data_IF_650238368984
#
_entry.id   IF_650238368984
#
_cell.length_a   1.000
_cell.length_b   1.000
_cell.length_c   1.000
_cell.angle_alpha   90.00
_cell.angle_beta   90.00
_cell.angle_gamma   90.00
#
_symmetry.space_group_name_H-M   'P 1'
#
loop_
_entity.id
_entity.type
_entity.pdbx_description
1 polymer ?
#
# COMPACT_ATOMS: atom_id res chain seq x y z
N UNK A 1 -4.88 -9.29 -14.66
CA UNK A 1 -4.18 -7.77 -14.24
C UNK A 1 -4.95 -6.81 -14.81
N UNK A 2 -4.62 -5.44 -14.20
CA UNK A 2 -4.83 -4.18 -14.55
C UNK A 2 -3.95 -3.59 -15.63
N UNK A 3 -4.27 -2.60 -16.97
CA UNK A 3 -3.21 -2.22 -17.49
C UNK A 3 -3.61 -0.62 -17.34
N UNK A 4 -2.68 0.21 -17.28
CA UNK A 4 -2.71 1.67 -17.13
C UNK A 4 -1.82 2.16 -18.82
N UNK A 5 -2.27 3.12 -19.18
CA UNK A 5 -1.63 3.20 -20.40
C UNK A 5 -1.84 5.15 -20.22
N UNK A 6 -0.82 5.59 -19.75
CA UNK A 6 -0.33 7.36 -19.42
C UNK A 6 0.24 7.50 -21.03
N UNK A 7 -0.71 7.66 -22.52
CA UNK A 7 -0.31 7.69 -23.69
C UNK A 7 0.41 8.71 -23.74
N UNK A 8 -0.02 10.44 -23.63
CA UNK A 8 0.83 11.51 -23.36
C UNK A 8 2.12 11.65 -22.98
N UNK A 9 2.48 10.43 -22.21
CA UNK A 9 3.91 10.30 -21.86
C UNK A 9 4.51 9.04 -22.00
N UNK A 10 4.17 8.58 -23.02
CA UNK A 10 4.25 6.92 -23.21
C UNK A 10 4.89 5.89 -22.23
N UNK A 11 4.04 5.94 -20.82
CA UNK A 11 4.24 5.00 -19.89
C UNK A 11 3.09 4.15 -20.09
N UNK A 12 3.80 2.46 -19.39
CA UNK A 12 2.27 1.88 -19.31
C UNK A 12 3.21 1.05 -17.98
N UNK A 13 1.90 0.87 -17.25
CA UNK A 13 2.20 0.54 -15.81
C UNK A 13 0.69 -0.36 -15.65
N UNK A 14 1.74 -1.90 -15.25
CA UNK A 14 0.75 -2.97 -15.33
C UNK A 14 0.69 -3.88 -13.94
N UNK A 15 -0.71 -3.94 -13.28
CA UNK A 15 -0.56 -4.23 -11.78
C UNK A 15 -1.50 -5.67 -12.08
N UNK A 16 -0.51 -7.24 -11.27
CA UNK A 16 -0.96 -7.98 -10.99
C UNK A 16 -1.46 -8.50 -9.63
N UNK A 17 -2.42 -8.43 -9.38
CA UNK A 17 -2.88 -8.65 -7.99
C UNK A 17 -3.49 -10.24 -7.67
N UNK A 18 -2.80 -11.36 -6.87
CA UNK A 18 -2.40 -12.34 -6.68
C UNK A 18 -2.45 -12.77 -5.26
N UNK A 19 -3.17 -13.67 -4.71
CA UNK A 19 -3.19 -14.63 -3.30
C UNK A 19 -2.92 -15.44 -3.82
N UNK A 20 -2.07 -16.43 -3.19
CA UNK A 20 -1.73 -17.75 -3.09
C UNK A 20 -2.25 -19.03 -3.42
N UNK A 21 -3.05 -18.82 -4.32
CA UNK A 21 -4.34 -20.29 -4.38
C UNK A 21 -3.36 -21.60 -4.64
N UNK A 22 -2.77 -22.51 -4.32
CA UNK A 22 -1.78 -23.78 -4.54
C UNK A 22 -2.61 -24.93 -4.69
N UNK A 23 -2.65 -25.74 -5.67
CA UNK A 23 -3.15 -27.17 -5.37
C UNK A 23 -2.73 -27.82 -4.68
N UNK A 24 -3.26 -28.59 -3.64
CA UNK A 24 -2.66 -29.51 -2.63
C UNK A 24 -1.97 -29.22 -1.54
N UNK A 25 -2.22 -27.19 -1.90
CA UNK A 25 -0.75 -26.83 -0.72
C UNK A 25 -1.92 -26.17 0.27
N UNK A 26 -2.79 -26.53 1.31
CA UNK A 26 -3.37 -25.98 2.37
C UNK A 26 -3.18 -24.93 2.99
N UNK A 27 -1.73 -25.16 3.54
CA UNK A 27 -1.22 -24.09 4.18
C UNK A 27 -1.39 -22.59 3.90
N UNK A 28 -0.79 -22.39 2.49
CA UNK A 28 0.04 -21.13 1.93
C UNK A 28 -0.90 -20.37 1.30
N UNK A 29 -2.22 -21.82 0.60
CA UNK A 29 -3.32 -21.14 0.31
C UNK A 29 -4.55 -20.41 1.12
N UNK A 30 -4.38 -20.97 2.74
CA UNK A 30 -5.30 -20.57 3.94
C UNK A 30 -4.48 -18.87 4.28
N UNK A 31 -3.69 -18.58 3.66
CA UNK A 31 -2.92 -17.04 4.43
C UNK A 31 -4.16 -15.90 3.75
N UNK A 32 -4.55 -15.13 4.43
CA UNK A 32 -5.05 -13.76 4.43
C UNK A 32 -4.35 -12.63 3.66
N UNK A 33 -3.73 -13.01 2.47
CA UNK A 33 -2.49 -11.97 1.82
C UNK A 33 -2.66 -12.06 0.65
N UNK A 34 -2.41 -10.63 -0.10
CA UNK A 34 -2.61 -10.68 -1.39
C UNK A 34 -1.00 -10.04 -1.73
N UNK A 35 -0.67 -9.78 -2.88
CA UNK A 35 0.56 -9.91 -3.35
C UNK A 35 0.37 -8.69 -4.80
N UNK A 36 0.50 -6.93 -4.61
CA UNK A 36 0.56 -6.20 -5.76
C UNK A 36 1.21 -5.78 -6.74
N UNK A 37 1.98 -6.74 -7.27
CA UNK A 37 3.32 -6.60 -8.22
C UNK A 37 2.95 -5.73 -9.02
N UNK A 38 4.01 -4.51 -9.65
CA UNK A 38 3.56 -3.67 -10.41
C UNK A 38 4.79 -3.84 -11.35
N UNK A 39 4.51 -4.00 -12.77
CA UNK A 39 5.34 -3.16 -14.02
C UNK A 39 5.39 -2.31 -14.71
N UNK A 40 6.56 -1.44 -14.33
CA UNK A 40 6.34 -0.25 -15.18
C UNK A 40 7.55 -0.12 -16.45
N UNK A 41 7.18 0.43 -17.53
CA UNK A 41 7.49 0.13 -18.74
C UNK A 41 7.16 1.92 -19.25
N UNK A 42 8.68 2.41 -19.81
CA UNK A 42 8.58 3.15 -20.10
C UNK A 42 8.87 3.37 -21.75
N UNK A 43 8.31 3.77 -22.49
CA UNK A 43 8.01 3.70 -24.12
C UNK A 43 8.83 4.88 -24.65
N UNK A 44 9.06 5.83 -23.68
CA UNK A 44 9.62 7.29 -24.06
C UNK A 44 10.67 7.66 -24.68
N UNK A 45 11.13 8.48 -25.12
CA UNK A 45 12.92 8.80 -25.12
C UNK A 45 13.40 9.42 -23.62
N UNK A 46 12.17 9.73 -22.99
CA UNK A 46 12.68 10.66 -21.82
C UNK A 46 12.65 9.86 -19.78
N UNK A 47 13.61 9.65 -19.55
CA UNK A 47 13.66 9.46 -18.02
C UNK A 47 12.60 10.02 -17.06
N UNK A 48 11.96 9.11 -16.21
CA UNK A 48 10.93 9.34 -15.36
C UNK A 48 11.15 8.81 -13.55
N UNK A 49 11.14 9.36 -13.18
CA UNK A 49 10.91 9.70 -11.70
C UNK A 49 9.57 9.23 -11.23
N UNK A 50 9.18 7.57 -11.04
CA UNK A 50 7.96 7.07 -10.41
C UNK A 50 7.76 7.55 -9.39
N UNK A 51 6.58 7.14 -8.78
CA UNK A 51 6.44 6.63 -7.44
C UNK A 51 5.01 5.96 -7.71
N UNK A 52 5.03 4.82 -6.57
CA UNK A 52 3.50 4.13 -6.81
C UNK A 52 3.03 4.13 -5.00
N UNK A 53 1.92 4.41 -4.71
CA UNK A 53 1.19 4.81 -3.76
C UNK A 53 0.66 3.83 -3.46
N UNK A 54 0.00 3.14 -2.40
CA UNK A 54 -0.76 2.47 -2.04
C UNK A 54 -1.36 2.79 -0.50
N UNK A 55 -2.65 3.36 -0.66
CA UNK A 55 -3.42 3.80 0.54
C UNK A 55 -4.58 2.67 1.17
N UNK A 56 -4.04 2.59 2.65
CA UNK A 56 -5.13 1.34 3.08
C UNK A 56 -6.15 2.23 4.59
N UNK A 57 -7.35 2.16 4.26
CA UNK A 57 -8.09 2.78 5.39
C UNK A 57 -7.94 1.73 6.32
N UNK A 58 -7.74 2.13 8.12
CA UNK A 58 -7.50 1.47 9.08
C UNK A 58 -8.48 1.24 9.92
N UNK A 59 -9.63 0.05 10.02
CA UNK A 59 -10.67 0.11 10.82
C UNK A 59 -11.96 -1.00 9.90
N UNK A 60 -12.90 -1.20 10.77
CA UNK A 60 -13.05 -2.41 10.83
C UNK A 60 -14.61 -2.66 9.47
N UNK A 61 -14.81 -1.95 8.79
CA UNK A 61 -15.28 -1.57 7.57
C UNK A 61 -16.75 -1.74 7.67
N UNK A 62 -17.23 -1.89 9.15
CA UNK A 62 -18.94 -1.91 9.39
C UNK A 62 -19.20 -0.28 10.30
N UNK A 63 -20.37 0.65 9.81
CA UNK A 63 -20.51 1.46 10.14
C UNK A 63 -20.80 1.73 11.78
N UNK A 64 -21.43 0.09 12.44
CA UNK A 64 -21.52 0.66 13.13
C UNK A 64 -20.49 0.15 14.80
N UNK A 65 -19.61 -0.12 14.36
CA UNK A 65 -18.19 -0.33 14.89
C UNK A 65 -17.40 0.56 14.26
N UNK A 66 -17.59 1.79 13.92
CA UNK A 66 -16.84 2.67 13.01
C UNK A 66 -16.18 3.79 15.03
N UNK A 67 -15.30 3.07 15.45
CA UNK A 67 -14.94 3.84 16.70
C UNK A 67 -13.70 3.84 16.32
N UNK A 68 -13.07 5.02 15.66
CA UNK A 68 -12.04 5.36 15.31
C UNK A 68 -10.62 5.24 16.18
N UNK A 69 -11.04 5.54 17.76
CA UNK A 69 -10.60 5.81 18.65
C UNK A 69 -10.11 4.43 19.20
N UNK A 70 -10.14 3.55 19.04
CA UNK A 70 -9.40 2.21 18.65
C UNK A 70 -8.81 1.76 17.67
N UNK A 71 -7.66 2.24 16.61
CA UNK A 71 -6.86 1.94 15.59
C UNK A 71 -6.06 2.84 15.99
N UNK A 72 -4.72 2.07 15.79
CA UNK A 72 -3.29 2.23 16.02
C UNK A 72 -2.28 1.86 14.52
N UNK A 73 -1.13 2.76 14.26
CA UNK A 73 -0.50 2.41 13.06
C UNK A 73 1.26 2.26 13.75
N UNK A 74 1.73 1.18 13.64
CA UNK A 74 2.59 1.34 14.07
C UNK A 74 3.75 0.66 12.46
N UNK A 75 4.97 0.87 12.65
CA UNK A 75 6.18 0.94 11.78
C UNK A 75 6.45 -0.85 11.43
N UNK A 76 6.48 -1.20 10.15
CA UNK A 76 6.93 -2.60 9.98
C UNK A 76 7.91 -1.96 9.23
N UNK A 77 8.96 -2.42 9.55
CA UNK A 77 10.38 -2.50 9.31
C UNK A 77 10.91 -3.93 9.54
N UNK A 78 11.08 -4.53 8.28
CA UNK A 78 11.90 -5.87 8.04
C UNK A 78 13.29 -5.93 7.50
N UNK A 79 14.17 -6.55 7.54
CA UNK A 79 15.79 -6.46 6.55
C UNK A 79 14.88 -6.38 4.85
N UNK A 80 13.96 -6.36 4.46
CA UNK A 80 13.64 -6.79 3.41
C UNK A 80 12.72 -5.77 2.73
N UNK A 81 11.91 -5.11 3.91
CA UNK A 81 10.38 -4.62 3.36
C UNK A 81 10.35 -3.57 4.33
N UNK A 82 9.73 -2.50 4.42
CA UNK A 82 8.96 -1.69 4.72
C UNK A 82 7.62 -0.98 5.05
N UNK A 83 6.94 -0.64 5.41
CA UNK A 83 5.42 -0.35 5.99
C UNK A 83 4.92 0.08 6.93
N UNK A 84 3.69 -0.45 6.84
CA UNK A 84 2.59 -0.39 8.31
C UNK A 84 2.01 -1.52 8.78
N UNK A 85 1.95 -1.74 10.12
CA UNK A 85 1.01 -2.56 10.48
C UNK A 85 -0.18 -1.40 11.36
N UNK A 86 -1.86 -1.56 11.07
CA UNK A 86 -2.73 -1.13 11.25
C UNK A 86 -3.67 -2.03 12.08
N UNK A 87 -3.46 -1.81 13.37
CA UNK A 87 -3.97 -2.45 14.39
C UNK A 87 -5.48 -2.18 15.03
N UNK A 88 -6.42 -2.79 14.94
CA UNK A 88 -7.80 -2.46 15.27
C UNK A 88 -8.96 -3.72 15.61
N UNK A 89 -10.14 -3.62 15.67
CA UNK A 89 -10.53 -5.11 16.16
C UNK A 89 -11.83 -5.34 15.94
N UNK A 90 -12.42 -6.27 15.24
CA UNK A 90 -13.15 -6.34 14.56
C UNK A 90 -14.20 -7.73 15.49
N UNK A 91 -15.06 -7.17 15.59
CA UNK A 91 -16.13 -7.70 16.31
C UNK A 91 -15.31 -8.80 17.86
N UNK A 92 -14.90 -7.51 18.17
CA UNK A 92 -14.23 -7.77 20.02
C UNK A 92 -13.10 -8.85 19.88
N UNK A 93 -12.48 -9.06 18.29
CA UNK A 93 -11.02 -9.77 18.09
C UNK A 93 -10.15 -8.88 17.99
N UNK A 94 -9.11 -8.54 18.28
CA UNK A 94 -7.65 -8.15 17.64
C UNK A 94 -7.42 -8.84 16.34
N UNK A 95 -7.20 -7.44 15.63
CA UNK A 95 -7.13 -7.67 14.55
C UNK A 95 -6.08 -6.86 13.60
N UNK A 96 -5.01 -6.75 12.88
CA UNK A 96 -3.87 -6.75 12.77
C UNK A 96 -4.13 -6.85 10.63
N UNK A 97 -4.17 -5.57 10.11
CA UNK A 97 -3.73 -5.63 8.84
C UNK A 97 -1.82 -5.46 8.39
N UNK A 98 -1.19 -5.06 7.51
CA UNK A 98 -0.29 -5.37 7.21
C UNK A 98 -0.21 -5.06 5.95
N UNK A 99 0.69 -3.29 5.14
CA UNK A 99 0.60 -2.67 3.97
C UNK A 99 2.22 -2.61 4.01
N UNK A 100 3.08 -3.28 3.02
CA UNK A 100 4.56 -2.91 2.84
C UNK A 100 4.66 -3.05 1.51
N UNK A 101 5.41 -2.43 1.13
CA UNK A 101 6.45 -3.04 -0.14
C UNK A 101 7.92 -3.41 0.25
N UNK A 102 8.39 -3.98 -0.88
CA UNK A 102 9.50 -4.82 -0.71
C UNK A 102 10.46 -3.98 -1.11
N UNK A 103 11.90 -3.67 -0.21
CA UNK A 103 12.84 -3.31 -0.90
C UNK A 103 14.01 -3.44 -1.98
N UNK A 104 13.84 -2.68 -3.20
CA UNK A 104 14.47 -2.83 -4.33
C UNK A 104 15.40 -2.40 -4.58
N UNK A 105 16.21 -2.67 -5.63
CA UNK A 105 17.68 -2.20 -5.96
C UNK A 105 16.99 -0.94 -6.63
N UNK A 106 17.99 0.44 -6.45
CA UNK A 106 17.37 1.58 -6.87
C UNK A 106 15.90 2.16 -6.02
N UNK A 107 14.88 1.74 -5.88
CA UNK A 107 14.32 2.13 -5.03
C UNK A 107 14.09 3.08 -3.77
N UNK A 108 13.38 3.69 -3.42
CA UNK A 108 13.27 4.19 -2.37
C UNK A 108 11.88 4.28 -1.67
N UNK A 109 11.95 3.69 -0.30
CA UNK A 109 10.44 3.52 0.24
C UNK A 109 9.58 4.36 1.83
N UNK A 110 8.95 4.75 1.47
CA UNK A 110 8.19 5.85 2.55
C UNK A 110 7.03 5.48 3.23
N UNK A 111 6.72 5.43 3.99
CA UNK A 111 5.45 5.40 4.52
C UNK A 111 4.83 6.23 5.73
N UNK A 112 3.84 6.51 5.54
CA UNK A 112 3.16 7.92 6.33
C UNK A 112 1.32 7.52 6.93
N UNK A 113 1.05 7.74 8.13
CA UNK A 113 -0.24 8.07 8.59
C UNK A 113 -1.03 9.01 7.81
N UNK A 114 -2.11 8.99 8.05
CA UNK A 114 -3.24 9.77 7.81
C UNK A 114 -4.36 9.65 8.71
N UNK A 115 -5.19 11.16 8.35
CA UNK A 115 -6.31 10.88 9.14
C UNK A 115 -7.37 10.52 7.73
N UNK A 116 -8.38 9.31 7.54
CA UNK A 116 -8.91 9.05 6.39
C UNK A 116 -10.18 10.11 6.68
N UNK A 117 -10.76 10.77 7.23
CA UNK A 117 -11.54 11.79 7.30
C UNK A 117 -11.35 13.09 7.28
N UNK A 118 -10.07 13.21 6.63
CA UNK A 118 -9.82 14.94 6.54
C UNK A 118 -9.82 14.63 4.83
N UNK A 119 -9.47 15.93 4.36
CA UNK A 119 -9.04 16.04 2.56
C UNK A 119 -8.20 14.98 2.40
N UNK A 120 -6.58 14.36 3.08
CA UNK A 120 -5.86 13.50 1.79
C UNK A 120 -4.77 15.23 1.57
N UNK A 121 -5.19 16.77 1.78
CA UNK A 121 -4.22 17.32 0.96
C UNK A 121 -2.54 16.98 1.54
N UNK A 122 -2.47 16.62 2.92
CA UNK A 122 -1.24 16.37 3.72
C UNK A 122 -0.44 15.71 2.88
N UNK A 123 -0.70 13.91 2.84
CA UNK A 123 -0.41 13.41 1.75
C UNK A 123 -0.42 13.56 0.32
N UNK A 124 -1.09 14.28 -0.29
CA UNK A 124 -0.88 14.65 -1.99
C UNK A 124 0.01 15.48 -1.75
N UNK A 125 0.13 16.63 -1.38
CA UNK A 125 1.27 17.76 -1.22
C UNK A 125 2.50 17.32 -0.61
N UNK A 126 2.98 16.07 0.27
CA UNK A 126 4.02 15.11 0.42
C UNK A 126 4.40 14.54 -0.71
N UNK A 127 3.50 14.03 -1.67
CA UNK A 127 3.75 13.06 -2.93
C UNK A 127 4.06 14.39 -3.79
N UNK A 128 3.36 15.15 -4.12
CA UNK A 128 3.68 16.75 -5.31
C UNK A 128 4.71 16.92 -4.81
N UNK A 129 5.52 17.60 -3.89
CA UNK A 129 6.56 17.99 -3.49
C UNK A 129 8.03 16.96 -3.50
N UNK A 130 7.45 15.59 -3.40
CA UNK A 130 8.98 14.95 -3.36
C UNK A 130 9.16 13.73 -3.96
N UNK A 131 7.80 13.17 -4.21
CA UNK A 131 7.54 11.66 -4.62
C UNK A 131 7.75 10.75 -3.43
N UNK A 132 7.76 11.18 -2.01
CA UNK A 132 7.72 10.50 -1.15
C UNK A 132 6.37 11.10 0.13
N UNK A 133 6.31 9.57 0.48
CA UNK A 133 5.42 10.07 1.93
C UNK A 133 5.92 10.96 3.31
N UNK A 134 5.87 11.81 3.44
CA UNK A 134 5.56 12.44 4.67
C UNK A 134 4.76 13.20 5.50
N UNK A 135 4.23 12.46 6.36
CA UNK A 135 3.10 12.69 7.27
C UNK A 135 3.10 12.01 8.77
N UNK A 136 2.61 12.24 9.48
CA UNK A 136 2.73 11.95 11.23
C UNK A 136 2.95 10.35 11.88
N UNK A 137 3.80 10.42 12.59
CA UNK A 137 4.06 9.53 13.53
C UNK A 137 2.76 9.55 14.50
#
# INVERSE_FOLDING_TARGET
>A
WTEVLVADIGLKLILEQVSPVIPNNYEVTSFPVCNFYWTVINNSKVDFKVTLTFTFRNGTGNPKWDHEGQCSAEPLQISSAKGLKLKHTIKSMPTTFAVAAEQMAGATLSYATFNPASTGDDIWRSLQSSGSLSGGM
#
